data_IF_718900767047
#
_entry.id   IF_718900767047
#
_cell.length_a   1.000
_cell.length_b   1.000
_cell.length_c   1.000
_cell.angle_alpha   90.00
_cell.angle_beta   90.00
_cell.angle_gamma   90.00
#
_symmetry.space_group_name_H-M   'P 1'
#
loop_
_entity.id
_entity.type
_entity.pdbx_description
1 polymer ?
#
# COMPACT_ATOMS: atom_id res chain seq x y z
N UNK A 1 24.38 3.77 -7.83
CA UNK A 1 23.35 4.71 -9.00
C UNK A 1 24.06 6.18 -8.76
N UNK A 2 23.93 6.65 -7.67
CA UNK A 2 24.02 7.99 -7.46
C UNK A 2 25.22 8.50 -7.44
N UNK A 3 26.13 7.79 -7.85
CA UNK A 3 27.84 8.01 -8.17
C UNK A 3 28.18 8.35 -9.64
N UNK A 4 27.30 7.57 -10.27
CA UNK A 4 27.30 7.32 -11.57
C UNK A 4 25.92 7.22 -12.20
N UNK A 5 25.16 8.18 -12.57
CA UNK A 5 23.48 7.97 -12.64
C UNK A 5 23.52 7.61 -14.31
N UNK A 6 22.80 6.82 -15.26
CA UNK A 6 22.26 6.43 -16.10
C UNK A 6 23.49 5.52 -16.83
N UNK A 7 24.60 5.21 -15.72
CA UNK A 7 25.53 4.20 -16.53
C UNK A 7 25.42 2.95 -15.63
N UNK A 8 24.77 2.54 -14.56
CA UNK A 8 24.72 1.88 -13.70
C UNK A 8 23.24 1.73 -13.30
N UNK A 9 22.64 0.58 -13.61
CA UNK A 9 21.37 0.21 -12.67
C UNK A 9 19.94 1.44 -13.17
N UNK A 10 20.09 0.91 -14.99
CA UNK A 10 19.00 1.82 -15.56
C UNK A 10 17.81 1.10 -16.02
N UNK A 11 17.26 1.09 -15.65
CA UNK A 11 16.11 1.86 -14.40
C UNK A 11 17.04 1.20 -13.27
N UNK A 12 16.43 1.72 -12.65
CA UNK A 12 16.38 1.23 -10.21
C UNK A 12 14.97 1.10 -10.19
N UNK A 13 14.25 0.02 -10.30
CA UNK A 13 13.15 -0.32 -9.49
C UNK A 13 13.22 -0.57 -8.19
N UNK A 14 12.36 0.14 -7.16
CA UNK A 14 12.76 -0.30 -5.25
C UNK A 14 11.43 -0.90 -5.07
N UNK A 15 11.40 -2.04 -4.73
CA UNK A 15 10.16 -1.92 -3.91
C UNK A 15 10.05 -2.86 -2.47
N UNK A 16 9.25 -2.94 -1.72
CA UNK A 16 8.81 -3.22 -0.59
C UNK A 16 7.78 -3.16 0.22
N UNK A 17 7.73 -3.76 1.02
CA UNK A 17 6.21 -3.11 1.87
C UNK A 17 6.01 -1.47 2.31
N UNK A 18 4.80 -1.03 2.54
CA UNK A 18 4.85 0.40 2.98
C UNK A 18 5.57 0.73 4.36
N UNK A 19 6.11 1.95 4.20
CA UNK A 19 6.56 2.74 5.56
C UNK A 19 7.91 1.96 5.54
N UNK A 20 9.05 1.08 4.22
CA UNK A 20 9.86 0.57 5.22
C UNK A 20 10.95 1.82 4.53
N UNK A 21 10.85 2.67 4.52
CA UNK A 21 11.57 4.31 3.24
C UNK A 21 12.16 4.18 2.31
N UNK A 22 11.13 3.85 1.28
CA UNK A 22 11.11 3.74 -0.27
C UNK A 22 11.40 4.93 -0.90
N UNK A 23 10.54 6.16 -0.74
CA UNK A 23 10.40 7.63 -0.48
C UNK A 23 11.75 8.51 0.05
N UNK A 24 12.10 8.00 1.36
CA UNK A 24 13.43 8.54 2.12
C UNK A 24 14.66 8.48 0.93
N UNK A 25 14.82 6.93 0.45
CA UNK A 25 16.17 6.59 -0.62
C UNK A 25 15.77 7.25 -1.53
N UNK A 26 14.38 7.49 -2.40
CA UNK A 26 14.61 9.04 -3.47
C UNK A 26 15.05 10.09 -3.20
N UNK A 27 14.57 10.52 -2.14
CA UNK A 27 15.22 12.13 -1.62
C UNK A 27 16.73 12.16 -0.76
N UNK A 28 17.29 10.35 -0.20
CA UNK A 28 18.34 10.17 0.01
C UNK A 28 19.48 10.42 -1.61
N UNK A 29 18.92 9.37 -2.53
CA UNK A 29 19.08 9.80 -4.03
C UNK A 29 19.58 10.76 -4.48
N UNK A 30 18.23 11.68 -4.70
CA UNK A 30 18.35 12.80 -5.25
C UNK A 30 19.01 13.98 -4.97
N UNK A 31 19.41 14.26 -3.11
CA UNK A 31 20.23 14.46 -2.42
C UNK A 31 21.56 14.59 -2.76
N UNK A 32 22.11 13.39 -3.18
CA UNK A 32 23.87 13.29 -3.28
C UNK A 32 23.46 13.31 -4.67
N UNK A 33 22.65 12.88 -5.86
CA UNK A 33 22.60 13.43 -7.04
C UNK A 33 23.23 14.85 -7.06
N UNK A 34 22.04 15.65 -6.78
CA UNK A 34 22.50 17.26 -6.98
C UNK A 34 23.90 18.10 -5.97
N UNK A 35 23.90 17.20 -5.24
CA UNK A 35 25.44 17.33 -4.45
C UNK A 35 26.60 17.00 -5.31
N UNK A 36 26.33 16.29 -5.85
CA UNK A 36 27.54 15.18 -6.86
C UNK A 36 27.34 16.10 -8.42
N UNK A 37 26.61 16.36 -8.82
CA UNK A 37 26.13 16.95 -10.15
C UNK A 37 25.04 18.11 -10.32
N UNK A 38 25.35 19.37 -9.54
CA UNK A 38 24.49 20.49 -9.44
C UNK A 38 24.15 21.11 -10.76
N UNK A 39 24.11 20.68 -11.62
CA UNK A 39 23.80 20.95 -13.00
C UNK A 39 22.39 19.82 -13.85
N UNK A 40 22.58 19.19 -13.14
CA UNK A 40 21.49 17.79 -13.56
C UNK A 40 19.89 18.19 -13.07
N UNK A 41 19.22 17.99 -14.06
CA UNK A 41 17.68 18.22 -13.84
C UNK A 41 16.95 17.28 -13.25
N UNK A 42 16.51 17.37 -11.39
CA UNK A 42 16.08 16.44 -10.86
C UNK A 42 14.36 16.52 -10.96
N UNK A 43 13.84 15.71 -11.20
CA UNK A 43 12.34 15.62 -11.11
C UNK A 43 11.92 14.31 -10.71
N UNK A 44 11.11 14.80 -9.48
CA UNK A 44 10.33 14.10 -8.39
C UNK A 44 8.94 14.00 -8.27
N UNK A 45 8.31 12.84 -8.22
CA UNK A 45 6.96 12.57 -8.57
C UNK A 45 5.85 11.41 -8.11
N UNK A 46 5.25 11.56 -7.15
CA UNK A 46 4.24 10.35 -7.16
C UNK A 46 3.32 10.01 -8.35
N UNK A 47 3.23 8.83 -8.35
CA UNK A 47 2.48 7.76 -9.38
C UNK A 47 0.93 8.33 -9.65
N UNK A 48 0.43 8.74 -8.33
CA UNK A 48 -0.55 9.62 -8.69
C UNK A 48 -0.82 11.16 -8.69
N UNK A 49 0.14 11.59 -8.74
CA UNK A 49 0.16 13.10 -8.58
C UNK A 49 1.06 13.34 -10.14
N UNK A 50 1.40 12.54 -10.94
CA UNK A 50 1.65 12.35 -12.58
C UNK A 50 0.59 12.13 -13.31
N UNK A 51 -0.22 11.24 -12.62
CA UNK A 51 -1.97 11.13 -13.16
C UNK A 51 -2.70 12.00 -13.01
N UNK A 52 -2.91 12.78 -12.25
CA UNK A 52 -3.45 14.11 -11.86
C UNK A 52 -3.20 15.01 -12.47
N UNK A 53 -1.58 15.66 -12.99
CA UNK A 53 -0.96 16.34 -13.54
C UNK A 53 -1.62 16.09 -15.11
N UNK A 54 -1.06 14.72 -15.73
CA UNK A 54 -1.56 14.44 -16.78
C UNK A 54 -3.16 14.71 -17.24
N UNK A 55 -4.25 14.33 -16.03
CA UNK A 55 -5.47 14.77 -16.70
C UNK A 55 -5.93 16.05 -16.44
N UNK A 56 -5.04 17.10 -16.05
CA UNK A 56 -5.38 18.75 -15.91
C UNK A 56 -4.69 18.94 -17.35
N UNK A 57 -3.72 18.52 -17.50
CA UNK A 57 -3.03 18.90 -18.61
C UNK A 57 -3.95 18.60 -19.88
N UNK A 58 -4.19 17.39 -20.21
CA UNK A 58 -5.66 17.25 -20.68
C UNK A 58 -6.69 18.37 -20.92
N UNK A 59 -7.37 18.42 -19.70
CA UNK A 59 -8.30 19.50 -19.88
C UNK A 59 -8.05 20.85 -20.45
N UNK A 60 -6.90 21.38 -19.54
CA UNK A 60 -6.30 22.64 -19.83
C UNK A 60 -5.91 23.04 -21.22
N UNK A 61 -5.48 22.04 -22.54
CA UNK A 61 -4.91 21.64 -23.31
C UNK A 61 -3.03 22.05 -23.33
N UNK A 62 -2.52 21.91 -22.43
CA UNK A 62 -1.16 22.21 -22.29
C UNK A 62 -0.15 20.59 -22.01
N UNK A 63 -0.45 19.91 -22.39
CA UNK A 63 -0.03 18.24 -22.56
C UNK A 63 1.55 18.38 -23.12
N UNK A 64 1.57 19.92 -24.01
CA UNK A 64 2.99 20.02 -24.19
C UNK A 64 3.62 20.43 -23.05
N UNK A 65 3.63 21.41 -22.47
CA UNK A 65 4.14 21.75 -20.98
C UNK A 65 4.69 20.60 -20.25
N UNK A 66 3.50 19.53 -20.50
CA UNK A 66 3.79 18.72 -19.75
C UNK A 66 4.85 16.99 -19.99
N UNK A 67 4.77 17.26 -21.22
CA UNK A 67 5.78 16.41 -21.58
C UNK A 67 6.91 17.19 -21.51
N UNK A 68 7.39 18.34 -22.06
CA UNK A 68 8.44 19.23 -21.52
C UNK A 68 9.20 18.88 -20.06
N UNK A 69 8.16 18.98 -18.87
CA UNK A 69 8.22 18.46 -17.50
C UNK A 69 9.46 17.32 -17.71
N UNK A 70 9.17 16.29 -17.98
CA UNK A 70 9.13 14.97 -17.78
C UNK A 70 9.80 14.45 -18.63
N UNK A 71 10.22 14.59 -19.83
CA UNK A 71 11.28 14.20 -21.00
C UNK A 71 12.27 14.63 -21.06
N UNK A 72 12.68 15.70 -20.35
CA UNK A 72 14.10 16.64 -20.30
C UNK A 72 14.74 16.64 -18.75
N UNK A 73 14.09 15.59 -18.20
CA UNK A 73 14.65 15.07 -16.47
C UNK A 73 16.30 14.25 -16.86
N UNK A 74 16.88 14.89 -16.44
CA UNK A 74 18.32 14.13 -16.29
C UNK A 74 18.07 13.16 -14.88
N UNK A 75 17.52 13.06 -13.91
CA UNK A 75 17.31 12.55 -12.97
C UNK A 75 15.43 11.96 -13.20
N UNK A 76 14.69 11.06 -13.11
CA UNK A 76 13.99 10.97 -13.32
C UNK A 76 12.95 9.86 -11.86
N UNK A 77 12.63 10.67 -10.65
CA UNK A 77 12.22 10.06 -9.66
C UNK A 77 10.83 9.62 -9.63
N UNK A 78 10.42 8.09 -9.72
CA UNK A 78 8.37 7.91 -9.54
C UNK A 78 8.55 7.59 -8.49
N UNK A 79 7.74 8.12 -6.83
CA UNK A 79 7.19 6.98 -5.99
C UNK A 79 6.03 6.35 -6.18
N UNK A 80 5.79 5.53 -5.39
CA UNK A 80 4.49 4.90 -5.51
C UNK A 80 4.05 4.38 -7.01
N UNK A 81 4.81 4.06 -7.48
CA UNK A 81 4.41 3.46 -9.28
C UNK A 81 3.10 2.99 -9.33
N UNK A 82 2.43 1.81 -8.82
CA UNK A 82 1.81 0.94 -8.71
C UNK A 82 0.48 2.02 -8.66
N UNK A 83 0.36 3.26 -8.54
CA UNK A 83 -0.94 4.03 -8.80
C UNK A 83 -1.54 3.94 -9.62
N UNK A 84 -0.34 4.08 -11.02
CA UNK A 84 -0.65 4.47 -12.09
C UNK A 84 -1.32 3.36 -12.79
N UNK A 85 -1.24 1.88 -11.91
CA UNK A 85 -1.74 0.69 -12.75
C UNK A 85 -3.52 1.22 -13.08
N UNK A 86 -4.21 0.21 -13.58
CA UNK A 86 -5.20 0.57 -14.35
C UNK A 86 -5.76 1.57 -14.88
N UNK A 87 -4.88 2.71 -15.12
CA UNK A 87 -5.37 3.96 -16.06
C UNK A 87 -4.53 3.92 -17.04
N UNK A 88 -5.11 3.59 -18.50
CA UNK A 88 -4.50 3.23 -19.77
C UNK A 88 -3.94 4.11 -19.99
N UNK A 89 -4.72 5.93 -20.22
CA UNK A 89 -3.78 6.69 -20.84
C UNK A 89 -2.91 7.53 -20.17
N UNK A 90 -2.94 7.01 -18.67
CA UNK A 90 -1.57 7.44 -17.90
C UNK A 90 -0.47 6.52 -18.71
N UNK A 91 -0.80 5.10 -17.67
CA UNK A 91 0.39 3.93 -18.70
C UNK A 91 1.03 4.32 -19.61
N UNK A 92 -0.14 4.94 -20.95
CA UNK A 92 0.78 5.27 -22.39
C UNK A 92 1.04 5.95 -22.23
N UNK A 93 0.88 7.03 -21.70
CA UNK A 93 1.82 8.63 -21.66
C UNK A 93 2.91 8.42 -20.85
N UNK A 94 3.33 7.36 -19.49
CA UNK A 94 4.23 7.03 -18.98
C UNK A 94 5.70 6.45 -19.48
N UNK A 95 4.69 5.36 -20.38
CA UNK A 95 5.75 4.46 -21.37
C UNK A 95 6.19 5.48 -22.38
N UNK A 96 6.06 6.19 -22.89
CA UNK A 96 6.57 7.11 -24.06
C UNK A 96 7.50 8.24 -22.92
N UNK A 97 7.07 8.66 -21.90
CA UNK A 97 7.91 9.16 -21.17
C UNK A 97 9.43 8.73 -20.83
N UNK A 98 8.88 7.17 -20.49
CA UNK A 98 9.93 6.07 -19.93
C UNK A 98 11.20 6.22 -20.99
N UNK A 99 10.71 5.77 -22.50
CA UNK A 99 11.41 5.80 -23.34
C UNK A 99 12.23 6.31 -23.88
N UNK A 100 11.83 8.12 -24.29
CA UNK A 100 12.39 9.10 -24.42
C UNK A 100 13.52 9.36 -23.24
N UNK A 101 13.24 9.37 -22.15
CA UNK A 101 14.79 9.31 -20.99
C UNK A 101 15.47 7.59 -20.79
N UNK A 102 15.07 7.02 -21.27
CA UNK A 102 15.87 5.59 -21.60
C UNK A 102 16.59 5.92 -22.54
N UNK A 103 16.09 6.06 -23.58
CA UNK A 103 17.17 6.42 -25.11
C UNK A 103 17.83 7.77 -24.70
N UNK A 104 17.69 8.45 -24.35
CA UNK A 104 18.37 9.61 -24.39
C UNK A 104 19.37 9.11 -22.93
N UNK A 105 19.65 8.30 -22.29
CA UNK A 105 19.88 7.76 -21.19
C UNK A 105 20.31 8.94 -20.17
N UNK A 106 18.95 8.95 -19.34
CA UNK A 106 18.72 9.65 -18.32
C UNK A 106 18.40 8.48 -17.61
N UNK A 107 18.94 8.69 -16.01
CA UNK A 107 18.37 7.64 -14.78
C UNK A 107 16.77 7.96 -14.29
N UNK A 108 16.52 6.69 -14.44
CA UNK A 108 14.89 6.03 -14.26
C UNK A 108 15.12 5.71 -12.64
N UNK A 109 14.41 5.93 -11.62
CA UNK A 109 14.06 5.76 -10.46
C UNK A 109 12.93 5.13 -9.74
N UNK A 110 12.24 4.30 -9.75
CA UNK A 110 10.98 3.84 -9.79
C UNK A 110 10.95 3.18 -8.48
N UNK A 111 9.90 3.58 -7.43
CA UNK A 111 9.45 2.96 -6.36
C UNK A 111 7.94 2.03 -6.31
N UNK A 112 7.60 0.77 -5.74
CA UNK A 112 6.34 0.55 -6.03
C UNK A 112 6.40 -0.43 -4.44
N UNK A 113 5.12 -0.65 -4.01
CA UNK A 113 4.91 -1.54 -3.00
C UNK A 113 4.99 -3.17 -2.80
N UNK A 114 5.65 -3.51 -4.40
CA UNK A 114 5.08 -4.41 -4.63
C UNK A 114 6.60 -4.96 -6.13
N UNK A 115 6.36 -6.10 -6.06
CA UNK A 115 7.73 -6.54 -7.83
C UNK A 115 6.57 -5.93 -8.78
N UNK A 116 7.54 -5.51 -10.09
CA UNK A 116 7.09 -5.40 -11.34
C UNK A 116 5.48 -6.25 -12.21
N UNK A 117 5.88 -7.19 -11.95
CA UNK A 117 5.12 -8.70 -11.79
C UNK A 117 3.62 -8.96 -10.75
N UNK A 118 4.06 -8.33 -9.85
CA UNK A 118 2.76 -8.36 -9.12
C UNK A 118 1.57 -7.09 -9.03
N UNK A 119 2.09 -5.84 -9.86
CA UNK A 119 1.67 -4.64 -9.83
C UNK A 119 -0.25 -4.99 -11.22
N UNK A 120 -1.23 -5.52 -10.44
CA UNK A 120 -2.39 -5.79 -11.04
C UNK A 120 -2.78 -4.90 -12.16
N UNK A 121 -2.78 -5.08 -13.50
CA UNK A 121 -3.83 -4.17 -14.34
C UNK A 121 -2.72 -3.17 -14.73
N UNK A 122 -0.91 -3.45 -14.73
CA UNK A 122 0.04 -2.64 -15.17
C UNK A 122 0.37 -3.33 -16.48
N UNK A 123 0.30 -2.48 -17.70
CA UNK A 123 0.81 -2.86 -18.76
C UNK A 123 1.58 -3.67 -19.28
N UNK A 124 2.00 -4.76 -19.54
CA UNK A 124 3.08 -5.73 -19.60
C UNK A 124 4.28 -4.90 -20.10
N UNK A 125 3.60 -4.00 -21.51
CA UNK A 125 5.26 -3.45 -21.89
C UNK A 125 6.04 -2.12 -20.86
N UNK A 126 5.02 -2.12 -19.64
CA UNK A 126 5.78 -1.01 -18.67
C UNK A 126 6.26 -2.38 -17.62
N UNK A 127 5.62 -3.61 -17.38
CA UNK A 127 6.56 -4.42 -16.40
C UNK A 127 8.10 -4.95 -17.25
N UNK A 128 8.06 -5.16 -18.45
CA UNK A 128 9.00 -5.52 -18.83
C UNK A 128 10.17 -4.27 -18.76
N UNK A 129 9.81 -3.19 -19.30
CA UNK A 129 10.39 -2.08 -18.95
C UNK A 129 11.04 -1.54 -17.62
N UNK A 130 10.48 -1.83 -16.35
CA UNK A 130 10.71 -1.65 -15.07
C UNK A 130 11.90 -2.76 -14.91
N UNK A 131 11.60 -4.19 -15.62
CA UNK A 131 12.79 -5.04 -15.58
C UNK A 131 13.68 -5.14 -15.99
N UNK A 132 14.26 -4.01 -16.88
CA UNK A 132 15.55 -3.87 -17.60
C UNK A 132 16.24 -3.74 -16.90
N UNK A 133 16.29 -2.72 -15.97
CA UNK A 133 17.47 -2.49 -14.75
C UNK A 133 17.60 -3.36 -13.98
N UNK A 134 17.85 -2.80 -12.31
CA UNK A 134 18.45 -3.55 -11.41
C UNK A 134 17.00 -2.84 -10.75
N UNK A 135 16.27 -4.61 -10.10
CA UNK A 135 14.77 -4.36 -9.47
C UNK A 135 15.69 -4.57 -7.55
N UNK A 136 15.97 -4.19 -6.85
CA UNK A 136 16.05 -4.02 -5.59
C UNK A 136 14.95 -4.08 -4.71
N UNK A 137 15.07 -5.33 -3.42
CA UNK A 137 13.76 -5.51 -2.39
C UNK A 137 14.54 -4.67 -1.10
N UNK A 138 13.42 -4.17 -1.02
CA UNK A 138 13.71 -3.58 0.54
C UNK A 138 13.15 -4.13 1.79
N UNK A 139 13.98 -4.83 2.61
CA UNK A 139 13.39 -6.22 3.77
C UNK A 139 12.98 -5.15 4.91
N UNK A 140 12.01 -5.50 5.82
CA UNK A 140 12.13 -4.64 7.30
C UNK A 140 13.55 -4.41 7.98
N UNK A 141 13.55 -3.72 8.21
CA UNK A 141 15.11 -3.57 9.16
C UNK A 141 15.35 -4.35 10.12
N UNK A 142 16.41 -4.84 10.32
CA UNK A 142 16.87 -5.90 11.70
C UNK A 142 16.85 -5.15 12.97
N UNK A 143 17.21 -5.34 14.33
CA UNK A 143 17.07 -4.80 15.63
C UNK A 143 18.41 -3.76 15.64
N UNK A 144 19.30 -3.65 15.26
CA UNK A 144 20.09 -2.60 15.40
C UNK A 144 19.27 -1.36 14.54
N UNK A 145 18.87 -1.99 13.42
CA UNK A 145 18.99 -0.68 12.21
C UNK A 145 17.60 -0.23 13.27
N UNK A 146 16.75 -0.75 13.63
CA UNK A 146 15.58 0.00 14.40
C UNK A 146 15.97 0.82 15.53
N UNK A 147 17.02 0.15 16.03
CA UNK A 147 16.95 1.46 17.52
C UNK A 147 18.11 2.78 16.74
N UNK A 148 18.97 2.19 15.97
CA UNK A 148 19.46 3.27 15.08
C UNK A 148 18.91 4.45 14.56
N UNK A 149 17.41 3.82 14.51
CA UNK A 149 16.31 4.80 13.59
C UNK A 149 15.72 5.68 14.52
N UNK A 150 15.34 4.94 15.61
CA UNK A 150 14.80 5.48 16.84
C UNK A 150 15.88 6.89 16.95
N UNK A 151 16.83 6.16 17.34
CA UNK A 151 18.04 7.31 18.14
C UNK A 151 18.47 8.79 17.19
N UNK A 152 18.03 8.01 16.27
CA UNK A 152 18.64 9.14 14.99
C UNK A 152 17.13 9.90 14.95
N UNK A 153 15.99 9.81 15.05
CA UNK A 153 14.52 10.52 15.13
C UNK A 153 14.43 10.67 16.03
N UNK A 154 14.61 10.45 17.39
CA UNK A 154 14.78 11.46 18.74
C UNK A 154 15.85 12.67 18.49
N UNK A 155 16.93 12.41 18.20
CA UNK A 155 17.96 13.63 17.80
C UNK A 155 17.44 14.31 16.92
N UNK A 156 17.28 14.11 15.69
CA UNK A 156 16.49 14.90 14.94
C UNK A 156 15.06 15.81 15.34
N UNK A 157 14.23 15.27 16.66
CA UNK A 157 13.47 15.96 17.94
C UNK A 157 14.06 17.02 19.23
N UNK A 158 15.18 16.78 19.01
CA UNK A 158 15.66 17.22 20.15
C UNK A 158 16.10 16.81 21.24
N UNK A 159 15.70 15.35 21.51
CA UNK A 159 15.53 14.93 23.18
C UNK A 159 16.06 13.19 22.57
N UNK A 160 16.88 13.23 23.81
CA UNK A 160 17.38 11.75 23.83
C UNK A 160 16.42 10.13 24.51
N UNK A 161 16.47 9.15 24.33
CA UNK A 161 15.81 8.13 24.30
C UNK A 161 16.39 7.42 25.03
N UNK A 162 16.28 6.16 26.43
CA UNK A 162 17.44 6.17 27.30
C UNK A 162 17.26 4.32 26.30
N UNK A 163 18.89 3.34 26.42
CA UNK A 163 18.28 2.37 25.54
C UNK A 163 17.71 1.66 25.52
N UNK A 164 17.08 1.23 27.34
CA UNK A 164 16.04 -0.13 27.28
C UNK A 164 14.71 0.44 26.69
N UNK A 165 14.64 1.64 26.76
CA UNK A 165 13.43 1.94 26.10
C UNK A 165 13.26 2.01 24.77
N UNK A 166 14.91 2.35 23.27
CA UNK A 166 14.88 2.15 22.39
C UNK A 166 14.91 0.52 22.00
N UNK A 167 15.46 -0.45 22.78
CA UNK A 167 15.32 -1.80 22.81
C UNK A 167 14.17 -2.26 22.80
N UNK A 168 13.31 -1.38 23.88
CA UNK A 168 11.83 -1.78 23.93
C UNK A 168 10.58 -1.82 22.47
N UNK A 169 10.74 -0.90 22.21
CA UNK A 169 10.30 -0.33 21.13
C UNK A 169 10.41 -0.97 19.66
N UNK A 170 11.90 -1.16 19.93
CA UNK A 170 12.12 -1.82 18.60
C UNK A 170 12.17 -3.62 18.72
N UNK A 171 11.87 -3.46 19.79
CA UNK A 171 11.49 -5.21 19.87
C UNK A 171 9.68 -5.64 19.89
N UNK A 172 9.01 -4.39 19.76
CA UNK A 172 7.68 -4.51 19.20
C UNK A 172 7.50 -3.80 18.17
N UNK A 173 8.32 -2.79 17.59
CA UNK A 173 7.65 -2.44 16.39
C UNK A 173 8.53 -3.08 15.38
N UNK A 174 8.51 -4.34 14.27
CA UNK A 174 8.94 -4.85 13.69
C UNK A 174 9.37 -4.85 12.21
N UNK A 175 8.50 -4.15 11.75
CA UNK A 175 7.85 -4.23 10.58
C UNK A 175 7.59 -2.87 9.33
N UNK A 176 7.89 -1.84 10.16
CA UNK A 176 7.48 -0.56 9.43
C UNK A 176 8.02 0.60 10.35
N UNK A 177 8.81 1.11 9.79
CA UNK A 177 9.72 2.43 10.08
C UNK A 177 8.63 3.40 10.62
N UNK A 178 7.44 3.83 9.56
CA UNK A 178 6.74 4.92 10.15
C UNK A 178 6.23 4.60 11.28
N UNK A 179 5.85 3.36 11.76
CA UNK A 179 5.39 3.19 13.12
C UNK A 179 6.56 3.17 14.46
N UNK A 180 8.16 2.88 13.68
CA UNK A 180 8.98 3.44 15.12
C UNK A 180 8.90 5.30 15.03
N UNK A 181 8.78 5.76 13.69
CA UNK A 181 8.90 7.36 14.31
C UNK A 181 7.61 7.82 14.74
N UNK A 182 6.65 7.17 14.90
CA UNK A 182 5.45 7.72 15.09
C UNK A 182 5.47 7.74 16.99
N UNK A 183 5.93 6.55 17.02
CA UNK A 183 6.53 6.07 18.32
C UNK A 183 7.30 7.07 19.14
N UNK A 184 8.37 7.96 18.31
CA UNK A 184 9.23 8.81 18.89
C UNK A 184 8.62 9.98 18.62
N UNK A 185 7.98 10.11 17.83
CA UNK A 185 7.00 11.67 17.79
C UNK A 185 6.11 11.84 19.54
N UNK A 186 5.37 10.15 19.74
CA UNK A 186 4.08 10.13 20.47
C UNK A 186 5.27 10.21 21.84
N UNK A 187 6.72 10.03 21.92
CA UNK A 187 7.15 9.98 23.51
C UNK A 187 7.70 11.36 23.29
N UNK A 188 8.12 12.04 22.47
CA UNK A 188 8.20 13.49 22.54
C UNK A 188 6.97 14.18 23.00
N UNK A 189 5.73 14.00 22.74
CA UNK A 189 4.52 14.47 23.10
C UNK A 189 4.41 14.26 24.42
N UNK A 190 4.09 12.99 24.68
CA UNK A 190 3.73 13.15 26.27
C UNK A 190 5.81 13.72 27.74
N UNK A 191 7.01 13.84 27.00
CA UNK A 191 7.64 14.05 27.53
C UNK A 191 7.56 16.02 27.36
N UNK A 192 7.24 16.41 26.11
CA UNK A 192 6.84 18.08 26.07
C UNK A 192 5.59 18.78 27.00
N UNK A 193 4.80 18.22 26.67
CA UNK A 193 3.07 18.46 27.09
C UNK A 193 3.04 17.90 28.02
N UNK A 194 2.78 16.70 28.96
CA UNK A 194 2.26 16.05 29.71
C UNK A 194 3.69 15.95 30.93
N UNK A 195 4.96 16.25 30.38
CA UNK A 195 5.79 16.38 31.57
C UNK A 195 6.32 14.79 32.30
N UNK A 196 5.73 14.11 31.34
CA UNK A 196 5.90 12.50 31.64
C UNK A 196 7.49 12.15 31.44
N UNK A 197 8.16 11.27 31.99
CA UNK A 197 9.51 10.38 32.17
C UNK A 197 9.19 9.81 31.14
N UNK A 198 10.31 9.73 30.30
CA UNK A 198 11.03 8.99 29.39
C UNK A 198 11.47 7.36 29.90
N UNK A 199 10.12 6.29 29.72
CA UNK A 199 10.69 5.34 30.88
C UNK A 199 9.68 4.26 29.70
N UNK A 200 9.99 2.64 30.47
CA UNK A 200 9.46 1.91 29.48
C UNK A 200 7.89 1.86 29.54
N UNK A 201 6.97 2.64 30.84
CA UNK A 201 5.70 2.61 30.95
C UNK A 201 5.26 3.58 30.07
N UNK A 202 5.66 5.19 29.64
CA UNK A 202 5.71 5.72 28.99
C UNK A 202 5.71 5.07 27.45
N UNK A 203 7.04 4.36 27.14
CA UNK A 203 7.01 3.50 25.82
C UNK A 203 5.32 3.02 25.03
N UNK A 204 5.49 2.29 26.41
CA UNK A 204 4.19 1.20 26.23
C UNK A 204 3.36 2.05 25.66
N UNK A 205 2.88 3.00 26.77
CA UNK A 205 1.53 4.02 26.10
C UNK A 205 2.07 4.82 25.10
N UNK A 206 2.53 4.93 24.43
CA UNK A 206 3.04 5.35 23.62
C UNK A 206 2.53 4.18 22.34
N UNK A 207 3.28 3.15 22.23
CA UNK A 207 2.88 2.32 21.39
C UNK A 207 1.63 1.55 21.40
N UNK A 208 1.26 1.52 22.38
CA UNK A 208 -0.36 0.77 22.62
C UNK A 208 -1.57 0.86 21.43
N UNK A 209 -1.17 2.21 20.49
CA UNK A 209 -2.36 2.57 19.80
C UNK A 209 -2.05 1.76 18.22
N UNK A 210 -0.48 2.16 18.19
CA UNK A 210 0.16 1.01 17.28
C UNK A 210 0.36 -0.15 16.56
N UNK A 211 0.33 -0.90 18.10
CA UNK A 211 0.34 -2.07 18.05
C UNK A 211 -1.06 -2.83 18.26
N UNK A 212 -2.03 -1.77 18.31
CA UNK A 212 -3.28 -2.08 18.20
C UNK A 212 -3.88 -2.33 17.22
N UNK A 213 -3.63 -0.91 16.39
CA UNK A 213 -3.80 -0.75 15.35
C UNK A 213 -2.99 -1.64 14.09
N UNK A 214 -2.23 -2.30 14.34
CA UNK A 214 -1.47 -3.42 13.36
C UNK A 214 -2.14 -4.51 13.52
N UNK A 215 -2.34 -5.09 14.69
CA UNK A 215 -3.62 -6.30 14.59
C UNK A 215 -5.27 -5.83 13.86
N UNK A 216 -5.05 -6.35 12.57
CA UNK A 216 -6.11 -6.23 11.66
C UNK A 216 -7.78 -6.22 12.71
N UNK A 217 -8.22 -5.00 12.93
CA UNK A 217 -9.42 -5.08 13.39
C UNK A 217 -10.18 -6.18 13.07
N UNK A 218 -10.76 -6.59 14.42
CA UNK A 218 -11.17 -7.95 14.67
C UNK A 218 -12.22 -7.91 13.22
N UNK A 219 -12.06 -9.01 11.97
CA UNK A 219 -13.23 -8.75 10.91
C UNK A 219 -14.81 -9.04 11.49
N UNK A 220 -15.15 -8.12 11.64
CA UNK A 220 -16.78 -7.99 12.52
C UNK A 220 -17.39 -8.50 11.06
N UNK A 221 -18.83 -9.13 11.36
CA UNK A 221 -19.57 -9.74 9.98
C UNK A 221 -20.20 -8.20 9.00
N UNK A 222 -20.49 -7.32 9.90
CA UNK A 222 -20.10 -6.36 9.52
C UNK A 222 -19.74 -5.88 8.26
N UNK A 223 -18.17 -5.39 8.74
CA UNK A 223 -17.45 -5.33 7.77
C UNK A 223 -17.17 -6.44 6.31
N UNK A 224 -17.51 -7.62 6.59
CA UNK A 224 -17.61 -8.56 5.33
C UNK A 224 -18.87 -8.02 4.35
N UNK A 225 -19.78 -7.90 5.08
CA UNK A 225 -21.24 -7.25 4.36
C UNK A 225 -20.83 -6.08 3.76
N UNK A 226 -20.57 -4.91 4.33
CA UNK A 226 -19.79 -4.10 3.74
C UNK A 226 -19.12 -3.68 2.73
N UNK A 227 -18.17 -4.93 2.54
CA UNK A 227 -17.50 -4.73 1.48
C UNK A 227 -17.67 -5.70 0.51
N UNK A 228 -18.83 -6.71 0.45
CA UNK A 228 -19.17 -7.49 -0.58
C UNK A 228 -20.71 -6.53 -0.82
N UNK A 229 -21.42 -6.04 0.07
CA UNK A 229 -22.03 -5.09 -1.22
C UNK A 229 -21.31 -3.82 -1.99
N UNK A 230 -20.08 -3.05 -0.99
CA UNK A 230 -19.51 -2.34 -2.44
C UNK A 230 -19.41 -3.07 -3.67
N UNK A 231 -18.66 -4.10 -3.58
CA UNK A 231 -17.95 -4.50 -4.35
C UNK A 231 -19.60 -5.29 -5.89
N UNK A 232 -20.40 -5.65 -5.42
CA UNK A 232 -21.62 -6.04 -6.06
C UNK A 232 -22.16 -4.60 -6.74
N UNK A 233 -21.98 -3.57 -6.14
CA UNK A 233 -22.79 -2.22 -6.28
C UNK A 233 -24.56 -2.08 -6.53
N UNK A 234 -24.91 -1.07 -5.96
CA UNK A 234 -26.36 -1.25 -6.00
C UNK A 234 -27.13 -1.85 -4.83
N UNK A 235 -26.67 -2.25 -3.93
CA UNK A 235 -26.86 -3.19 -2.76
C UNK A 235 -26.32 -2.75 -1.84
N UNK A 236 -27.55 -2.91 -0.64
CA UNK A 236 -26.66 -2.48 0.86
C UNK A 236 -26.67 -3.31 1.60
N UNK A 237 -26.23 -3.27 2.85
CA UNK A 237 -25.69 -4.32 3.77
C UNK A 237 -26.92 -4.68 4.04
N UNK A 238 -28.00 -3.87 3.93
CA UNK A 238 -29.48 -4.38 5.09
C UNK A 238 -30.04 -4.86 3.77
N UNK A 239 -30.02 -5.10 2.87
CA UNK A 239 -30.57 -5.88 1.50
C UNK A 239 -30.12 -6.89 1.14
N UNK A 240 -28.67 -7.33 1.65
CA UNK A 240 -27.93 -8.64 2.35
C UNK A 240 -28.87 -8.87 3.49
N UNK A 241 -29.16 -8.97 4.27
CA UNK A 241 -29.72 -9.11 5.74
C UNK A 241 -31.20 -9.36 5.41
N UNK A 242 -31.98 -9.29 4.48
CA UNK A 242 -33.22 -8.89 3.94
C UNK A 242 -33.48 -10.14 3.56
N UNK A 243 -34.61 -10.67 3.32
CA UNK A 243 -35.52 -11.95 2.94
C UNK A 243 -36.07 -11.59 1.29
N UNK A 244 -35.36 -10.36 0.48
CA UNK A 244 -35.66 -10.42 -0.61
C UNK A 244 -34.83 -11.02 -1.44
N UNK A 245 -35.74 -11.51 -2.01
CA UNK A 245 -35.13 -12.47 -3.33
C UNK A 245 -34.25 -12.14 -4.98
N UNK A 246 -34.07 -11.20 -5.27
CA UNK A 246 -33.80 -10.51 -6.26
C UNK A 246 -32.21 -11.23 -6.21
N UNK A 247 -32.02 -12.14 -7.58
CA UNK A 247 -30.91 -12.47 -8.43
C UNK A 247 -29.31 -11.97 -7.56
N UNK A 248 -29.02 -11.13 -7.91
CA UNK A 248 -27.86 -10.50 -7.33
C UNK A 248 -28.05 -9.94 -5.95
N UNK A 249 -28.61 -9.54 -5.17
CA UNK A 249 -28.70 -9.49 -3.95
C UNK A 249 -29.12 -10.96 -3.20
N UNK A 250 -29.68 -12.14 -3.82
CA UNK A 250 -29.43 -13.57 -3.39
C UNK A 250 -27.47 -14.14 -3.40
N UNK A 251 -27.11 -13.60 -4.96
CA UNK A 251 -25.35 -13.90 -4.70
C UNK A 251 -24.77 -13.16 -4.35
N UNK A 252 -25.00 -11.85 -3.55
CA UNK A 252 -24.13 -11.16 -2.59
C UNK A 252 -24.62 -11.50 -1.14
N UNK A 253 -25.46 -12.06 -1.12
CA UNK A 253 -25.54 -13.27 0.43
C UNK A 253 -24.84 -14.08 0.50
N UNK A 254 -25.16 -14.62 -0.58
CA UNK A 254 -24.52 -16.42 -0.58
C UNK A 254 -22.66 -16.23 -0.86
N UNK A 255 -22.42 -15.49 -0.92
CA UNK A 255 -20.76 -14.71 -0.83
C UNK A 255 -20.47 -14.43 0.49
N UNK A 256 -21.68 -13.17 0.88
CA UNK A 256 -21.29 -12.91 2.29
C UNK A 256 -21.16 -14.00 3.20
N UNK A 257 -22.29 -14.99 3.19
CA UNK A 257 -22.32 -16.15 3.95
C UNK A 257 -20.73 -17.16 4.12
N UNK A 258 -20.86 -17.09 2.64
CA UNK A 258 -19.38 -17.95 2.70
C UNK A 258 -18.07 -17.41 3.15
N UNK A 259 -17.91 -16.04 2.98
CA UNK A 259 -17.14 -15.59 3.51
C UNK A 259 -16.65 -15.13 4.94
N UNK A 260 -18.14 -14.80 5.84
CA UNK A 260 -17.81 -15.00 6.87
C UNK A 260 -17.67 -16.12 7.72
N UNK A 261 -18.45 -17.31 6.92
CA UNK A 261 -17.55 -19.01 7.73
C UNK A 261 -16.16 -19.15 7.60
N UNK A 262 -15.61 -18.64 6.70
CA UNK A 262 -14.22 -18.29 5.72
C UNK A 262 -13.53 -17.93 6.70
N UNK A 263 -13.55 -16.69 7.56
CA UNK A 263 -12.73 -16.18 7.82
C UNK A 263 -13.09 -16.14 9.54
N UNK A 264 -14.56 -16.00 10.16
CA UNK A 264 -14.99 -16.13 11.54
C UNK A 264 -14.88 -16.96 11.66
N UNK A 265 -15.05 -18.11 11.02
CA UNK A 265 -15.16 -19.61 11.61
C UNK A 265 -16.55 -19.86 12.33
N UNK A 266 -17.25 -18.98 12.47
CA UNK A 266 -18.55 -18.90 13.03
C UNK A 266 -19.51 -20.42 12.43
N UNK A 267 -20.33 -20.92 13.59
CA UNK A 267 -21.18 -22.32 13.02
C UNK A 267 -22.28 -21.58 12.01
N UNK A 268 -22.34 -22.73 11.29
CA UNK A 268 -23.62 -22.30 9.89
C UNK A 268 -25.20 -21.96 11.10
N UNK A 269 -25.06 -22.42 11.98
CA UNK A 269 -26.31 -21.69 12.91
C UNK A 269 -25.69 -20.13 13.27
N UNK A 270 -24.77 -19.62 13.56
CA UNK A 270 -24.45 -18.49 13.80
C UNK A 270 -24.32 -17.74 12.66
N UNK A 271 -23.77 -18.34 11.64
CA UNK A 271 -24.36 -17.46 10.33
C UNK A 271 -25.52 -16.71 9.99
N UNK A 272 -26.38 -18.32 10.51
CA UNK A 272 -27.74 -18.13 9.88
C UNK A 272 -28.47 -16.82 10.56
N UNK A 273 -28.12 -16.61 11.67
CA UNK A 273 -28.80 -15.71 12.63
C UNK A 273 -28.48 -14.35 12.36
N UNK A 274 -27.10 -13.79 11.89
CA UNK A 274 -26.41 -12.98 11.45
C UNK A 274 -26.73 -12.33 10.06
N UNK A 275 -27.81 -13.36 9.16
CA UNK A 275 -28.30 -13.35 7.80
C UNK A 275 -29.67 -13.28 8.26
N UNK A 276 -30.22 -12.38 8.97
CA UNK A 276 -32.10 -12.38 9.45
C UNK A 276 -32.88 -13.82 9.90
N UNK A 277 -31.84 -14.43 10.35
CA UNK A 277 -31.96 -15.48 11.27
C UNK A 277 -33.16 -16.71 10.23
N UNK A 278 -31.87 -17.08 9.26
CA UNK A 278 -31.71 -18.04 8.06
C UNK A 278 -31.42 -19.32 8.81
N UNK A 279 -31.89 -20.48 8.34
CA UNK A 279 -31.60 -21.80 8.81
C UNK A 279 -30.63 -22.20 8.56
N UNK A 280 -30.15 -22.93 9.30
CA UNK A 280 -28.86 -23.54 8.89
C UNK A 280 -28.71 -24.32 7.77
N UNK A 281 -29.32 -25.19 7.12
CA UNK A 281 -29.66 -25.80 5.30
C UNK A 281 -29.47 -24.91 4.63
N UNK A 282 -30.16 -23.55 4.69
CA UNK A 282 -29.96 -22.54 3.61
C UNK A 282 -28.39 -21.65 3.65
N UNK A 283 -28.03 -21.64 4.76
CA UNK A 283 -26.32 -21.68 4.96
C UNK A 283 -25.34 -22.58 4.35
N UNK A 284 -25.83 -24.08 4.97
CA UNK A 284 -24.74 -24.95 4.08
C UNK A 284 -25.00 -24.84 2.62
N UNK A 285 -26.06 -24.70 2.39
CA UNK A 285 -26.53 -24.80 0.42
C UNK A 285 -25.96 -23.33 -0.24
N UNK A 286 -25.68 -22.31 0.85
CA UNK A 286 -25.56 -21.23 0.11
C UNK A 286 -23.73 -21.35 0.07
N UNK A 287 -23.22 -21.86 0.66
CA UNK A 287 -21.29 -22.19 1.35
C UNK A 287 -21.06 -23.03 -0.20
N UNK A 288 -22.11 -24.17 -0.44
CA UNK A 288 -21.75 -25.42 -1.29
C UNK A 288 -22.06 -24.65 -2.86
N UNK A 289 -23.03 -23.56 -3.11
CA UNK A 289 -22.84 -23.00 -4.18
C UNK A 289 -22.01 -22.17 -4.85
N UNK A 290 -21.06 -21.35 -3.49
CA UNK A 290 -20.32 -20.65 -3.75
C UNK A 290 -19.04 -21.03 -3.91
N UNK A 291 -18.69 -22.25 -3.06
CA UNK A 291 -17.87 -23.70 -3.77
C UNK A 291 -17.74 -23.94 -4.80
N UNK A 292 -18.90 -24.39 -5.21
CA UNK A 292 -18.80 -24.92 -6.66
C UNK A 292 -18.61 -24.10 -7.76
N UNK A 293 -19.25 -22.35 -7.27
CA UNK A 293 -19.18 -21.83 -8.19
C UNK A 293 -17.46 -21.18 -8.75
N UNK A 294 -17.00 -21.17 -7.54
CA UNK A 294 -15.66 -21.09 -7.17
C UNK A 294 -14.67 -21.62 -7.99
N UNK A 295 -14.81 -23.50 -7.95
CA UNK A 295 -13.99 -24.18 -8.99
C UNK A 295 -14.36 -24.12 -10.37
N UNK A 296 -15.63 -23.55 -10.78
CA UNK A 296 -15.74 -23.58 -12.38
C UNK A 296 -15.84 -22.14 -12.94
N UNK A 297 -15.58 -21.00 -12.14
CA UNK A 297 -15.47 -19.78 -12.37
C UNK A 297 -14.78 -18.51 -11.97
N UNK A 298 -13.31 -18.88 -13.11
CA UNK A 298 -12.14 -17.92 -12.61
C UNK A 298 -12.50 -16.33 -11.60
N UNK A 299 -13.56 -16.04 -12.45
CA UNK A 299 -13.87 -14.59 -12.09
C UNK A 299 -14.43 -14.23 -10.93
N UNK A 300 -15.27 -15.07 -10.92
CA UNK A 300 -16.15 -14.95 -9.33
C UNK A 300 -14.78 -15.68 -8.47
N UNK A 301 -13.99 -16.52 -8.45
CA UNK A 301 -12.85 -16.45 -7.83
C UNK A 301 -11.74 -15.41 -7.33
N UNK A 302 -11.65 -14.88 -8.50
CA UNK A 302 -10.92 -13.78 -8.23
C UNK A 302 -11.47 -12.38 -7.26
N UNK A 303 -13.00 -12.08 -7.78
CA UNK A 303 -13.75 -11.46 -7.13
C UNK A 303 -13.68 -11.26 -5.81
N UNK A 304 -13.87 -13.02 -4.97
CA UNK A 304 -14.13 -13.28 -3.75
C UNK A 304 -12.99 -13.26 -3.55
N UNK A 305 -11.41 -13.52 -3.96
CA UNK A 305 -10.43 -13.44 -3.67
C UNK A 305 -10.05 -11.78 -3.39
N UNK A 306 -10.26 -11.00 -3.76
CA UNK A 306 -10.13 -9.72 -3.42
C UNK A 306 -11.04 -8.60 -2.40
N UNK A 307 -11.97 -9.58 -2.54
CA UNK A 307 -12.58 -9.25 -1.44
C UNK A 307 -12.73 -9.10 -0.16
N UNK A 308 -11.66 -10.75 -0.17
CA UNK A 308 -11.16 -11.09 1.13
C UNK A 308 -9.49 -10.50 1.60
N UNK A 309 -9.22 -9.69 0.31
CA UNK A 309 -7.81 -9.13 0.87
C UNK A 309 -8.31 -7.47 0.98
N UNK A 310 -9.07 -7.31 0.85
CA UNK A 310 -9.62 -5.53 0.90
C UNK A 310 -10.37 -5.83 2.24
N UNK A 311 -10.99 -6.70 2.56
CA UNK A 311 -11.40 -7.19 4.18
C UNK A 311 -10.25 -6.98 5.20
N UNK A 312 -8.97 -7.77 4.89
CA UNK A 312 -7.59 -7.68 5.60
C UNK A 312 -6.90 -6.66 5.63
N UNK A 313 -6.84 -5.89 4.45
CA UNK A 313 -5.76 -4.59 4.50
C UNK A 313 -6.38 -3.76 4.79
N UNK A 314 -7.93 -3.85 5.66
CA UNK A 314 -8.57 -2.62 6.23
C UNK A 314 -8.47 -2.36 7.38
#
# INVERSE_FOLDING_TARGET
MATKPAILYNPLFIYGNSGLGKTHLLYAVSKEVHKSFPQMSIVYIKGDDFTNEMIEAIKSGTTAAFREKYRHADLFLVDDIQFIAGKESTQEEFFHTFNTLYEAKKQIVLTSDRPPKDIATLDDRLKTRFEWGLTADIQPPDFETRIAIIIRKAESLGFTIPDNVCEYIANKLKSNIRQLEGAVKKLRAFYLLESKPINIATAQAAISDIINNDQPAPVTVDKIIEEVARTYGGITSEDIRSQKRNSNISAARQVSMYIVREITQMSMVEVGQTFGGRDHSTVVYAIRQVEKNLKNDPHMKAMVDDIIKNIRDR
#
